data_IF_513456614331
#
_entry.id   IF_513456614331
#
_cell.length_a   1.000
_cell.length_b   1.000
_cell.length_c   1.000
_cell.angle_alpha   90.00
_cell.angle_beta   90.00
_cell.angle_gamma   90.00
#
_symmetry.space_group_name_H-M   'P 1'
#
loop_
_entity.id
_entity.type
_entity.pdbx_description
1 polymer ?
#
# COMPACT_ATOMS: atom_id res chain seq x y z
N UNK A 1 -20.73 -8.27 -6.11
CA UNK A 1 -19.83 -7.09 -6.11
C UNK A 1 -20.64 -5.62 -6.66
N UNK A 2 -21.44 -5.75 -7.15
CA UNK A 2 -22.53 -4.63 -7.85
C UNK A 2 -23.58 -3.98 -6.65
N UNK A 3 -24.04 -5.35 -5.65
CA UNK A 3 -25.19 -4.58 -4.60
C UNK A 3 -24.37 -4.16 -3.61
N UNK A 4 -22.94 -4.44 -3.56
CA UNK A 4 -22.20 -3.92 -2.17
C UNK A 4 -22.01 -2.27 -2.69
N UNK A 5 -21.58 -2.03 -4.08
CA UNK A 5 -21.44 -0.87 -4.09
C UNK A 5 -22.93 0.12 -4.21
N UNK A 6 -23.89 -0.66 -4.60
CA UNK A 6 -25.12 0.18 -4.27
C UNK A 6 -26.07 0.14 -2.45
N UNK A 7 -25.32 -0.67 -2.04
CA UNK A 7 -25.30 -0.54 -0.68
C UNK A 7 -25.01 0.54 -0.02
N UNK A 8 -22.86 0.82 -0.19
CA UNK A 8 -22.39 2.17 0.11
C UNK A 8 -23.29 2.98 -0.28
N UNK A 9 -23.59 3.30 -2.06
CA UNK A 9 -24.17 4.69 -2.00
C UNK A 9 -25.47 4.85 -1.04
N UNK A 10 -26.22 3.99 -0.95
CA UNK A 10 -27.43 4.19 -0.23
C UNK A 10 -27.04 5.00 1.55
N UNK A 11 -26.00 3.85 1.90
CA UNK A 11 -26.08 3.85 3.30
C UNK A 11 -24.95 5.21 3.59
N UNK A 12 -24.33 6.30 2.14
CA UNK A 12 -23.81 7.22 2.53
C UNK A 12 -24.71 8.45 1.75
N UNK A 13 -25.93 8.13 1.30
CA UNK A 13 -26.64 9.60 1.30
C UNK A 13 -27.73 9.21 2.35
N UNK A 14 -28.04 8.43 3.33
CA UNK A 14 -28.66 8.24 4.55
C UNK A 14 -28.23 8.98 5.67
N UNK A 15 -26.49 9.00 5.86
CA UNK A 15 -25.65 9.87 6.66
C UNK A 15 -25.34 11.17 5.92
N UNK A 16 -25.53 11.73 4.64
CA UNK A 16 -25.21 12.90 4.01
C UNK A 16 -26.45 13.79 4.47
N UNK A 17 -27.72 13.63 5.14
CA UNK A 17 -29.06 14.40 4.74
C UNK A 17 -28.90 15.22 5.74
N UNK A 18 -28.17 15.30 6.83
CA UNK A 18 -28.50 15.88 8.18
C UNK A 18 -27.56 17.47 8.20
N UNK A 19 -26.48 17.40 7.56
CA UNK A 19 -25.83 18.81 7.82
C UNK A 19 -25.05 19.45 6.08
N UNK A 20 -25.82 20.10 5.49
CA UNK A 20 -25.90 20.58 3.95
C UNK A 20 -24.62 21.42 3.99
N UNK A 21 -24.48 22.13 4.79
CA UNK A 21 -23.67 23.80 4.47
C UNK A 21 -21.92 23.57 4.82
N UNK A 22 -21.64 22.71 5.36
CA UNK A 22 -19.98 22.67 5.33
C UNK A 22 -18.87 21.70 6.24
N UNK A 23 -19.47 20.00 5.72
CA UNK A 23 -18.72 19.21 5.85
C UNK A 23 -18.21 18.23 5.21
N UNK A 24 -16.95 17.71 4.63
CA UNK A 24 -16.51 16.99 3.61
C UNK A 24 -17.54 15.19 3.95
N UNK A 25 -18.43 15.28 2.94
CA UNK A 25 -19.51 14.06 3.35
C UNK A 25 -18.46 12.79 3.45
N UNK A 26 -18.79 12.78 4.62
CA UNK A 26 -18.21 11.07 4.99
C UNK A 26 -18.63 9.71 4.46
N UNK A 27 -17.83 9.34 3.78
CA UNK A 27 -18.64 7.82 3.22
C UNK A 27 -18.76 6.61 3.66
N UNK A 28 -19.52 5.84 3.89
CA UNK A 28 -19.58 4.66 4.45
C UNK A 28 -18.28 3.99 4.88
N UNK A 29 -17.52 4.08 4.00
CA UNK A 29 -16.32 3.36 4.24
C UNK A 29 -15.46 4.08 5.45
N UNK A 30 -15.89 5.46 5.73
CA UNK A 30 -14.82 6.24 6.46
C UNK A 30 -15.34 5.99 7.81
N UNK A 31 -16.68 4.96 8.40
CA UNK A 31 -16.66 4.36 9.45
C UNK A 31 -16.33 3.28 9.55
N UNK A 32 -15.93 2.42 8.62
CA UNK A 32 -15.09 1.20 8.57
C UNK A 32 -13.81 1.23 9.41
N UNK A 33 -13.28 2.70 9.29
CA UNK A 33 -11.93 2.39 9.86
C UNK A 33 -12.17 2.88 11.17
N UNK A 34 -13.40 3.28 12.15
CA UNK A 34 -13.45 3.59 13.02
C UNK A 34 -12.73 2.23 14.14
N UNK A 35 -13.57 1.50 13.84
CA UNK A 35 -12.69 0.50 14.90
C UNK A 35 -11.72 -0.10 15.11
N UNK A 36 -11.18 -0.32 13.71
CA UNK A 36 -9.37 -0.32 13.67
C UNK A 36 -8.80 0.92 14.21
N UNK A 37 -8.54 2.06 13.88
CA UNK A 37 -7.96 3.48 14.40
C UNK A 37 -8.56 3.32 15.96
N UNK A 38 -9.86 2.83 16.86
CA UNK A 38 -9.72 2.62 18.21
C UNK A 38 -8.84 1.47 18.76
N UNK A 39 -8.76 0.82 18.05
CA UNK A 39 -8.34 -0.65 18.32
C UNK A 39 -6.53 -0.22 18.55
N UNK A 40 -6.05 0.65 17.74
CA UNK A 40 -4.82 1.34 17.62
C UNK A 40 -4.42 2.51 18.80
N UNK A 41 -5.44 3.15 18.76
CA UNK A 41 -5.62 4.26 20.25
C UNK A 41 -5.33 3.54 21.69
N UNK A 42 -5.76 2.41 21.74
CA UNK A 42 -6.26 1.96 22.96
C UNK A 42 -4.57 1.68 24.15
N UNK A 43 -3.91 0.95 23.33
CA UNK A 43 -2.01 0.87 23.43
C UNK A 43 -1.95 2.71 24.00
N UNK A 44 -1.74 3.64 23.35
CA UNK A 44 -1.78 5.36 24.02
C UNK A 44 -2.70 5.25 25.56
N UNK A 45 -4.12 5.26 25.24
CA UNK A 45 -4.30 5.59 26.45
C UNK A 45 -4.35 4.76 27.61
N UNK A 46 -3.27 3.23 27.66
CA UNK A 46 -3.01 2.47 28.33
C UNK A 46 -2.01 3.56 28.79
N UNK A 47 -0.84 3.88 28.36
CA UNK A 47 0.05 4.22 28.58
C UNK A 47 0.20 5.12 29.34
N UNK A 48 -1.07 6.28 29.10
CA UNK A 48 -1.69 7.68 29.71
C UNK A 48 -2.22 7.13 31.33
N UNK A 49 -2.79 5.81 31.49
CA UNK A 49 -3.40 5.41 32.25
C UNK A 49 -2.65 4.98 33.36
N UNK A 50 -1.16 4.70 33.26
CA UNK A 50 -0.25 3.88 33.57
C UNK A 50 0.46 4.39 34.23
N UNK A 51 0.59 5.76 34.07
CA UNK A 51 1.20 6.98 34.63
C UNK A 51 0.51 7.67 35.99
N UNK A 52 -0.45 7.12 36.48
CA UNK A 52 -1.31 7.33 37.34
C UNK A 52 -1.82 6.16 38.35
N UNK A 53 -1.25 5.08 37.56
CA UNK A 53 -1.53 3.43 38.40
C UNK A 53 -0.85 3.04 39.30
N UNK A 54 -1.42 2.55 40.48
CA UNK A 54 -1.05 2.23 41.43
C UNK A 54 0.12 0.71 41.31
N UNK A 55 1.23 1.05 41.77
CA UNK A 55 2.25 -0.44 41.37
C UNK A 55 1.80 -1.56 41.38
N UNK A 56 0.72 -2.00 42.35
CA UNK A 56 0.01 -3.42 42.60
C UNK A 56 -0.54 -3.46 41.26
N UNK A 57 -1.35 -2.49 40.70
CA UNK A 57 -1.89 -3.13 39.49
C UNK A 57 -1.27 -2.37 38.35
N UNK A 58 -0.39 -1.99 38.24
CA UNK A 58 0.54 -1.27 37.15
C UNK A 58 1.15 -2.92 36.40
N UNK A 59 1.82 -3.84 37.04
CA UNK A 59 2.10 -5.07 36.41
C UNK A 59 1.16 -5.90 35.86
N UNK A 60 -0.56 -5.87 35.64
CA UNK A 60 -1.27 -6.21 35.14
C UNK A 60 -2.01 -5.67 33.46
N UNK A 61 -1.62 -4.10 34.07
CA UNK A 61 -1.92 -2.85 32.83
C UNK A 61 -0.67 -3.53 32.20
N UNK A 62 0.89 -3.60 32.32
CA UNK A 62 1.46 -3.93 31.44
C UNK A 62 1.65 -5.22 30.40
N UNK A 63 1.07 -5.90 31.29
CA UNK A 63 0.80 -7.04 30.59
C UNK A 63 -0.35 -7.11 29.48
N UNK A 64 -1.18 -6.32 29.89
CA UNK A 64 -2.60 -6.20 29.21
C UNK A 64 -1.96 -5.26 27.77
N UNK A 65 -1.16 -3.80 28.33
CA UNK A 65 -1.06 -2.84 27.07
C UNK A 65 0.15 -3.96 26.28
N UNK A 66 0.82 -4.68 26.62
CA UNK A 66 1.70 -5.65 25.50
C UNK A 66 1.01 -6.89 24.95
N UNK A 67 0.01 -7.41 25.28
CA UNK A 67 -1.21 -8.31 24.43
C UNK A 67 -1.73 -6.90 23.10
N UNK A 68 -2.12 -5.68 23.98
CA UNK A 68 -2.92 -4.85 23.10
C UNK A 68 -1.86 -4.23 22.23
N UNK A 69 -0.66 -4.10 22.24
CA UNK A 69 0.76 -3.85 21.48
C UNK A 69 0.70 -4.75 20.13
N UNK A 70 0.64 -6.15 20.33
CA UNK A 70 0.38 -7.20 19.81
C UNK A 70 -0.51 -7.33 18.52
N UNK A 71 -1.57 -7.31 19.02
CA UNK A 71 -3.22 -7.39 17.96
C UNK A 71 -2.87 -5.65 17.58
N UNK A 72 -2.51 -5.16 18.00
CA UNK A 72 -2.33 -3.52 17.02
C UNK A 72 -1.21 -3.97 15.88
N UNK A 73 0.00 -4.52 16.28
CA UNK A 73 1.05 -5.71 15.37
C UNK A 73 0.43 -6.03 14.30
N UNK A 74 -0.37 -7.28 14.73
CA UNK A 74 -0.95 -8.01 14.10
C UNK A 74 -1.94 -7.38 13.05
N UNK A 75 -2.44 -6.83 13.04
CA UNK A 75 -3.67 -6.04 12.36
C UNK A 75 -2.77 -5.00 11.27
N UNK A 76 -2.16 -4.22 11.82
CA UNK A 76 -1.68 -3.67 10.61
C UNK A 76 -0.20 -4.71 9.51
N UNK A 77 0.13 -5.67 10.28
CA UNK A 77 0.63 -6.15 9.45
C UNK A 77 -0.05 -7.19 8.31
N UNK A 78 -1.24 -7.44 8.75
CA UNK A 78 -2.31 -7.97 7.58
C UNK A 78 -2.91 -6.85 6.67
N UNK A 79 -2.86 -5.74 7.43
CA UNK A 79 -3.32 -4.57 6.85
C UNK A 79 -2.49 -4.34 5.51
N UNK A 80 -1.31 -4.09 5.83
CA UNK A 80 -0.27 -4.07 5.26
C UNK A 80 -0.27 -5.04 3.61
N UNK A 81 -0.32 -6.58 4.42
CA UNK A 81 0.10 -7.91 3.66
C UNK A 81 -1.87 -7.32 2.17
N UNK A 82 -2.63 -7.25 2.81
CA UNK A 82 -3.85 -7.31 1.98
C UNK A 82 -3.31 -5.76 1.25
N UNK A 83 -2.56 -4.69 1.40
CA UNK A 83 -2.60 -3.90 0.69
C UNK A 83 -1.88 -4.25 -0.96
N UNK A 84 -0.62 -4.93 0.27
CA UNK A 84 1.26 -4.95 -0.83
C UNK A 84 0.00 -6.46 -2.33
N UNK A 85 -0.76 -7.45 -1.74
CA UNK A 85 -1.79 -8.10 -2.83
C UNK A 85 -2.53 -7.28 -3.61
N UNK A 86 -3.42 -6.87 -3.02
CA UNK A 86 -4.63 -5.95 -3.92
C UNK A 86 -3.40 -5.02 -4.94
N UNK A 87 -2.37 -4.32 -4.52
CA UNK A 87 -1.28 -3.72 -5.10
C UNK A 87 -0.69 -4.44 -6.39
N UNK A 88 -0.16 -5.83 -5.51
CA UNK A 88 0.20 -6.40 -6.91
C UNK A 88 -0.63 -6.99 -7.82
N UNK A 89 -1.58 -7.18 -7.83
CA UNK A 89 -3.07 -8.09 -8.65
C UNK A 89 -3.37 -6.90 -9.47
N UNK A 90 -3.47 -5.63 -9.10
CA UNK A 90 -3.60 -4.31 -9.94
C UNK A 90 -2.94 -4.00 -10.79
N UNK A 91 -1.18 -4.07 -10.42
CA UNK A 91 -0.01 -4.20 -11.42
C UNK A 91 -0.19 -5.16 -12.34
N UNK A 92 -0.13 -6.26 -12.15
CA UNK A 92 -0.58 -7.70 -13.07
C UNK A 92 -1.07 -7.65 -13.81
N UNK A 93 -2.72 -7.02 -13.54
CA UNK A 93 -3.29 -6.91 -14.94
C UNK A 93 -3.42 -5.43 -15.39
N UNK A 94 -2.65 -4.83 -15.33
CA UNK A 94 -2.17 -3.73 -16.27
C UNK A 94 -0.84 -4.58 -17.19
N UNK A 95 -0.23 -4.82 -16.62
CA UNK A 95 1.00 -5.58 -17.48
C UNK A 95 0.85 -6.03 -18.44
N UNK A 96 1.45 -5.26 -19.93
CA UNK A 96 1.34 -6.26 -21.35
C UNK A 96 1.77 -7.36 -21.50
N UNK A 97 1.50 -8.50 -21.87
CA UNK A 97 1.88 -9.62 -22.09
C UNK A 97 3.23 -9.68 -23.29
N UNK A 98 4.21 -9.91 -22.65
CA UNK A 98 5.37 -10.09 -23.86
C UNK A 98 5.69 -11.59 -24.04
N UNK A 99 6.77 -11.89 -24.79
CA UNK A 99 7.17 -13.51 -25.08
C UNK A 99 8.01 -13.78 -24.11
N UNK A 100 8.60 -12.47 -23.39
CA UNK A 100 9.65 -13.17 -22.18
C UNK A 100 8.84 -13.07 -21.06
N UNK A 101 7.78 -12.54 -20.46
CA UNK A 101 6.96 -12.17 -19.70
C UNK A 101 5.83 -13.18 -19.59
N UNK A 102 5.46 -14.13 -19.37
CA UNK A 102 4.23 -15.13 -19.33
C UNK A 102 3.34 -15.05 -18.61
N UNK A 103 2.00 -14.66 -18.72
CA UNK A 103 1.26 -14.50 -17.82
C UNK A 103 1.22 -15.80 -16.47
N UNK A 104 2.11 -16.76 -16.49
CA UNK A 104 2.34 -17.90 -15.89
C UNK A 104 3.49 -16.87 -14.15
N UNK A 105 4.27 -16.31 -15.12
CA UNK A 105 5.58 -15.78 -14.61
C UNK A 105 5.00 -15.02 -13.56
N UNK A 106 4.03 -13.50 -14.01
CA UNK A 106 4.11 -12.09 -13.23
C UNK A 106 3.74 -12.99 -11.96
N UNK A 107 2.31 -13.42 -11.49
CA UNK A 107 1.76 -14.23 -10.70
C UNK A 107 3.01 -14.80 -9.06
N UNK A 108 4.44 -15.07 -10.08
CA UNK A 108 5.20 -16.01 -9.24
C UNK A 108 6.27 -15.03 -8.49
N UNK A 109 5.89 -14.07 -8.93
CA UNK A 109 6.78 -12.70 -8.36
C UNK A 109 6.14 -12.51 -6.98
N UNK A 110 5.16 -13.05 -6.72
CA UNK A 110 4.71 -12.62 -5.14
C UNK A 110 4.27 -11.00 -5.41
N UNK A 111 3.97 -10.83 -3.61
CA UNK A 111 3.96 -9.54 -3.50
C UNK A 111 4.39 -8.34 -3.49
N UNK A 112 3.92 -7.40 -3.93
CA UNK A 112 4.69 -5.82 -4.09
C UNK A 112 5.16 -5.42 -2.96
N UNK A 113 6.46 -5.25 -2.93
CA UNK A 113 7.04 -4.16 -1.80
C UNK A 113 6.83 -3.12 -1.70
N UNK A 114 7.25 -2.13 -3.01
CA UNK A 114 7.36 -1.10 -3.23
C UNK A 114 7.15 -0.36 -4.68
N UNK A 115 6.98 0.41 -5.04
CA UNK A 115 6.46 1.21 -5.91
C UNK A 115 6.98 2.64 -6.06
N UNK A 116 7.63 3.37 -7.12
CA UNK A 116 7.75 4.47 -7.84
C UNK A 116 8.60 4.79 -9.26
N UNK A 117 9.19 5.90 -9.01
CA UNK A 117 9.04 5.92 -10.78
C UNK A 117 11.19 6.53 -10.13
N UNK A 118 11.71 5.56 -11.23
CA UNK A 118 13.08 6.49 -11.50
C UNK A 118 13.61 6.79 -12.77
N UNK A 119 14.04 7.89 -12.52
CA UNK A 119 15.03 8.20 -13.72
C UNK A 119 16.35 7.48 -13.88
N UNK A 120 16.49 6.80 -15.02
CA UNK A 120 17.38 6.30 -15.30
C UNK A 120 18.72 6.85 -16.21
N UNK A 121 19.52 7.22 -16.09
CA UNK A 121 20.75 6.98 -17.15
C UNK A 121 21.81 6.09 -16.84
N UNK A 122 22.01 5.75 -18.53
CA UNK A 122 22.34 4.70 -18.69
C UNK A 122 23.43 4.95 -19.61
N UNK A 123 24.76 4.78 -19.37
CA UNK A 123 26.21 4.96 -20.21
C UNK A 123 27.02 3.90 -19.82
N UNK A 124 27.31 3.33 -21.60
CA UNK A 124 27.91 2.04 -21.58
C UNK A 124 30.14 2.58 -21.26
N UNK A 125 30.32 2.08 -20.62
CA UNK A 125 32.03 2.05 -20.69
C UNK A 125 32.48 2.46 -22.04
N UNK A 126 32.20 1.93 -22.99
CA UNK A 126 32.55 1.64 -24.72
C UNK A 126 32.12 2.72 -25.60
N UNK A 127 31.12 3.75 -24.64
CA UNK A 127 30.54 4.53 -25.57
C UNK A 127 31.28 5.77 -25.50
N UNK A 128 30.94 7.21 -26.72
CA UNK A 128 31.69 8.30 -25.98
C UNK A 128 31.03 9.05 -25.16
N UNK A 129 32.33 9.94 -24.67
CA UNK A 129 31.57 10.34 -23.36
C UNK A 129 29.90 10.80 -23.27
N UNK A 130 29.87 11.36 -22.30
CA UNK A 130 28.24 11.36 -22.03
C UNK A 130 28.32 13.39 -22.27
N UNK A 131 27.85 13.77 -23.48
CA UNK A 131 27.32 15.21 -23.69
C UNK A 131 26.23 15.66 -23.16
N UNK A 132 26.23 16.68 -22.76
CA UNK A 132 25.15 17.89 -21.90
C UNK A 132 24.48 18.96 -23.22
N UNK A 133 23.29 18.67 -22.82
CA UNK A 133 21.72 18.14 -21.72
C UNK A 133 22.54 16.54 -22.02
N UNK A 134 22.05 16.14 -20.54
CA UNK A 134 21.83 14.74 -20.13
C UNK A 134 20.69 14.16 -20.52
N UNK A 135 19.95 13.53 -21.00
CA UNK A 135 18.54 12.81 -21.62
C UNK A 135 18.73 11.68 -20.05
N UNK A 136 17.85 11.82 -19.06
CA UNK A 136 16.95 10.88 -18.73
C UNK A 136 16.22 10.19 -19.07
N UNK A 137 15.75 8.85 -18.56
CA UNK A 137 14.46 8.09 -19.13
C UNK A 137 13.90 7.72 -17.81
N UNK A 138 12.50 8.33 -17.99
CA UNK A 138 11.89 7.69 -16.52
C UNK A 138 11.02 6.77 -17.25
N UNK A 139 11.03 5.77 -15.56
CA UNK A 139 10.51 4.36 -15.81
C UNK A 139 9.42 4.23 -14.47
N UNK A 140 8.45 3.70 -14.52
CA UNK A 140 7.85 2.98 -13.46
C UNK A 140 9.09 1.78 -13.12
N UNK A 141 8.80 1.58 -11.75
CA UNK A 141 9.47 0.62 -10.85
C UNK A 141 8.61 -0.18 -9.86
N UNK A 142 8.39 -1.08 -9.93
CA UNK A 142 8.08 -2.52 -9.06
C UNK A 142 8.96 -3.32 -8.68
N UNK A 143 8.97 -2.99 -7.15
CA UNK A 143 10.03 -4.25 -6.53
C UNK A 143 9.01 -5.29 -6.07
N UNK A 144 10.07 -6.34 -5.70
CA UNK A 144 9.13 -7.36 -5.68
C UNK A 144 10.56 -8.23 -4.34
N UNK A 145 10.13 -9.72 -3.51
CA UNK A 145 10.85 -9.87 -3.06
C UNK A 145 12.23 -9.78 -3.78
N UNK A 146 11.71 -10.55 -5.28
CA UNK A 146 13.57 -11.66 -5.50
C UNK A 146 13.29 -10.50 -7.42
N UNK A 147 12.91 -9.89 -7.17
CA UNK A 147 13.09 -9.25 -8.40
C UNK A 147 12.60 -7.57 -8.40
N UNK A 148 13.23 -6.60 -8.91
CA UNK A 148 12.94 -5.01 -9.62
C UNK A 148 12.60 -5.33 -11.08
N UNK A 149 11.17 -4.82 -11.38
CA UNK A 149 10.64 -4.31 -12.69
C UNK A 149 10.35 -3.19 -13.08
N UNK A 150 11.35 -2.64 -14.04
CA UNK A 150 11.06 -1.12 -14.76
C UNK A 150 9.65 -1.33 -15.83
N UNK A 151 9.11 -0.41 -16.30
CA UNK A 151 8.45 -0.39 -17.21
C UNK A 151 7.90 1.03 -17.52
N UNK A 152 7.50 0.64 -18.79
CA UNK A 152 7.03 2.42 -19.59
C UNK A 152 5.58 2.09 -19.23
N UNK A 153 4.96 3.32 -18.77
CA UNK A 153 3.50 3.78 -18.59
C UNK A 153 2.92 4.22 -19.86
N UNK A 154 1.93 3.64 -20.85
CA UNK A 154 1.39 3.64 -21.97
C UNK A 154 0.15 4.93 -21.71
N UNK A 155 -0.29 5.63 -22.57
CA UNK A 155 -1.33 6.26 -22.79
C UNK A 155 -2.44 5.62 -22.15
N UNK A 156 -2.77 4.76 -22.73
CA UNK A 156 -3.78 3.46 -21.91
C UNK A 156 -3.58 2.95 -20.82
N UNK A 157 -3.20 3.21 -19.85
CA UNK A 157 -2.80 3.32 -18.73
C UNK A 157 -2.15 1.79 -18.51
N UNK A 158 -1.78 1.31 -19.39
CA UNK A 158 -1.11 -0.18 -19.24
C UNK A 158 0.43 0.40 -19.26
N UNK A 159 1.00 -1.44 -18.88
CA UNK A 159 2.54 -1.28 -18.01
C UNK A 159 3.42 -2.37 -19.08
N UNK A 160 4.26 -1.40 -20.16
CA UNK A 160 5.21 -2.16 -20.88
C UNK A 160 6.83 -1.93 -20.10
N UNK A 161 6.79 -3.54 -19.87
CA UNK A 161 8.02 -4.26 -19.35
C UNK A 161 9.23 -3.77 -19.96
N UNK A 162 10.14 -3.27 -19.32
CA UNK A 162 11.01 -2.83 -19.95
C UNK A 162 12.46 -3.55 -19.91
N UNK A 163 12.93 -3.48 -18.56
CA UNK A 163 13.90 -4.84 -17.90
C UNK A 163 13.41 -4.64 -16.51
N UNK A 164 13.91 -6.34 -16.33
CA UNK A 164 13.88 -6.84 -15.04
C UNK A 164 14.69 -7.69 -14.38
N UNK A 165 15.08 -7.65 -13.36
CA UNK A 165 16.38 -8.21 -12.62
C UNK A 165 16.05 -8.95 -11.44
N UNK A 166 17.07 -10.39 -11.20
CA UNK A 166 17.07 -10.55 -9.99
C UNK A 166 17.47 -9.78 -8.59
N UNK A 167 17.17 -9.73 -7.85
CA UNK A 167 17.91 -9.09 -6.62
C UNK A 167 18.78 -10.68 -5.90
N UNK A 168 19.96 -10.10 -5.84
CA UNK A 168 20.78 -11.24 -5.28
C UNK A 168 20.39 -11.28 -4.06
#
# INVERSE_FOLDING_TARGET
RPEWETYQARASDAVGSRDAASRKRLQFRDFFIKPIQRVCLYPILMQTIQRYTAPDAAVRLGEAMACMRRITSDVNAASAERHARLLSDMIVSRIEPSLELSSSFLPSLGNCRMTGNLGVLYHHSTWAPLTWPLTTKYYGCVLYSDFVMMFKVRKTHTYEPRYWFPLA
#
